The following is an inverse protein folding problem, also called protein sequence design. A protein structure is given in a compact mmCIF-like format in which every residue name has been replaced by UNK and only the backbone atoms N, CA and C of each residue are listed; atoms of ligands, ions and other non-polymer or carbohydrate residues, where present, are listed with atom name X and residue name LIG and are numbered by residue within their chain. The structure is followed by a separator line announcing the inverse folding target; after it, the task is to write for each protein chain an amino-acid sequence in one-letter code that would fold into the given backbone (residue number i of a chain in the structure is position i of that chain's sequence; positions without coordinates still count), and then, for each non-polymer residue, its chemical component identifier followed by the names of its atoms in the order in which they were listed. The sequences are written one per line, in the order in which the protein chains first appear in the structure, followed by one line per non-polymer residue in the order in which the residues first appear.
data_IF_119145996708
#
_entry.id   IF_119145996708
#
_cell.length_a   1.000
_cell.length_b   1.000
_cell.length_c   1.000
_cell.angle_alpha   90.00
_cell.angle_beta   90.00
_cell.angle_gamma   90.00
#
_symmetry.space_group_name_H-M   'P 1'
#
loop_
_entity.id
_entity.type
_entity.pdbx_description
1 polymer ?
#
# COMPACT_ATOMS: atom_id res chain seq x y z
N UNK A 1 -15.88 41.34 10.87
CA UNK A 1 -16.70 40.23 10.73
C UNK A 1 -16.23 39.86 9.36
N UNK A 2 -14.85 39.09 9.48
CA UNK A 2 -14.53 38.53 7.98
C UNK A 2 -13.63 37.06 8.47
N UNK A 3 -13.92 36.40 9.41
CA UNK A 3 -12.97 35.09 9.85
C UNK A 3 -14.29 33.97 10.35
N UNK A 4 -15.14 34.20 10.08
CA UNK A 4 -15.90 32.79 10.23
C UNK A 4 -16.50 31.90 9.29
N UNK A 5 -16.25 32.61 7.85
CA UNK A 5 -16.12 31.54 6.63
C UNK A 5 -15.42 30.75 6.22
N UNK A 6 -14.04 31.03 6.66
CA UNK A 6 -12.96 30.63 5.98
C UNK A 6 -12.70 29.17 7.18
N UNK A 7 -13.16 29.43 8.42
CA UNK A 7 -13.27 28.10 8.98
C UNK A 7 -14.42 27.11 9.22
N UNK A 8 -15.67 27.68 8.90
CA UNK A 8 -16.63 26.81 8.39
C UNK A 8 -16.15 25.94 6.87
N UNK A 9 -14.98 26.41 6.02
CA UNK A 9 -15.26 25.71 5.11
C UNK A 9 -13.96 24.93 5.01
N UNK A 10 -12.87 24.92 6.35
CA UNK A 10 -11.92 23.77 6.41
C UNK A 10 -12.74 23.01 7.24
N UNK A 11 -13.95 23.19 8.02
CA UNK A 11 -14.37 22.58 8.68
C UNK A 11 -15.01 21.28 7.75
N UNK A 12 -15.70 21.75 7.03
CA UNK A 12 -16.55 21.29 5.69
C UNK A 12 -15.30 20.22 5.05
N UNK A 13 -14.05 20.81 4.74
CA UNK A 13 -13.07 20.39 4.00
C UNK A 13 -12.70 18.86 4.47
N UNK A 14 -12.71 18.97 6.15
CA UNK A 14 -11.85 18.08 7.24
C UNK A 14 -13.39 16.88 7.25
N UNK A 15 -14.40 17.52 7.36
CA UNK A 15 -15.40 16.40 7.19
C UNK A 15 -15.95 15.52 5.86
N UNK A 16 -15.15 16.17 4.60
CA UNK A 16 -15.09 15.67 3.61
C UNK A 16 -14.15 14.83 3.64
N UNK A 17 -13.12 14.65 3.56
CA UNK A 17 -11.40 14.02 4.01
C UNK A 17 -12.16 12.62 4.86
N UNK A 18 -12.94 13.40 6.13
CA UNK A 18 -12.81 12.03 6.69
C UNK A 18 -14.12 11.02 6.32
N UNK A 19 -14.96 11.41 5.60
CA UNK A 19 -15.85 10.65 4.85
C UNK A 19 -15.30 9.50 4.11
N UNK A 20 -14.27 10.06 3.44
CA UNK A 20 -13.84 9.16 2.13
C UNK A 20 -12.65 8.50 2.56
N UNK A 21 -12.00 8.59 4.08
CA UNK A 21 -11.63 7.75 4.48
C UNK A 21 -12.04 6.58 5.27
N UNK A 22 -13.24 6.67 5.60
CA UNK A 22 -14.25 5.91 5.98
C UNK A 22 -14.41 4.78 5.37
N UNK A 23 -14.65 4.76 4.13
CA UNK A 23 -14.89 4.23 2.92
C UNK A 23 -14.24 3.00 2.87
N UNK A 24 -15.01 2.24 2.49
CA UNK A 24 -14.17 0.38 1.92
C UNK A 24 -13.70 0.31 1.11
N UNK A 25 -12.40 -0.78 0.36
CA UNK A 25 -12.29 -0.78 -0.69
C UNK A 25 -13.34 -1.39 -1.35
N UNK A 26 -13.30 -1.40 -2.82
CA UNK A 26 -13.83 -2.49 -3.28
C UNK A 26 -13.36 -3.30 -3.94
N UNK A 27 -14.17 -4.27 -4.27
CA UNK A 27 -13.60 -5.85 -4.64
C UNK A 27 -12.43 -5.30 -5.66
N UNK A 28 -12.51 -4.68 -6.74
CA UNK A 28 -11.38 -3.98 -7.73
C UNK A 28 -9.75 -3.86 -7.30
N UNK A 29 -9.77 -3.44 -5.78
CA UNK A 29 -8.78 -3.03 -5.04
C UNK A 29 -8.41 -4.18 -4.24
N UNK A 30 -8.74 -5.49 -4.28
CA UNK A 30 -8.84 -6.58 -3.64
C UNK A 30 -7.98 -7.45 -4.60
N UNK A 31 -7.10 -8.50 -3.51
CA UNK A 31 -5.88 -9.43 -4.53
C UNK A 31 -5.77 -10.42 -3.48
N UNK A 32 -5.94 -12.02 -3.75
CA UNK A 32 -5.51 -13.30 -2.84
C UNK A 32 -4.12 -14.12 -3.28
N UNK A 33 -3.98 -14.24 -2.53
CA UNK A 33 -2.79 -14.80 -2.14
C UNK A 33 -2.58 -15.97 -1.23
N UNK A 34 -2.36 -17.77 -1.69
CA UNK A 34 -2.34 -18.51 -0.55
C UNK A 34 -1.69 -17.88 0.54
N UNK A 35 -1.99 -18.58 1.94
CA UNK A 35 -1.26 -18.19 2.95
C UNK A 35 -0.02 -19.38 3.28
N UNK A 36 0.96 -19.40 3.98
CA UNK A 36 1.55 -20.09 4.45
C UNK A 36 1.20 -21.66 4.37
N UNK A 37 2.17 -22.33 4.25
CA UNK A 37 1.65 -23.83 4.22
C UNK A 37 0.25 -24.49 3.85
N UNK A 38 -0.29 -23.53 2.84
CA UNK A 38 -1.16 -23.86 2.03
C UNK A 38 -2.92 -23.68 2.64
N UNK A 39 -2.62 -23.17 3.87
CA UNK A 39 -3.90 -22.12 5.03
C UNK A 39 -4.43 -21.05 3.63
N UNK A 40 -5.49 -20.80 4.57
CA UNK A 40 -6.33 -19.63 4.54
C UNK A 40 -5.70 -18.54 3.23
N UNK A 41 -6.61 -18.32 2.28
CA UNK A 41 -6.22 -17.69 1.41
C UNK A 41 -5.55 -15.89 2.27
N UNK A 42 -4.70 -14.86 1.92
CA UNK A 42 -4.75 -13.64 2.35
C UNK A 42 -5.08 -12.52 1.74
N UNK A 43 -6.11 -11.91 2.06
CA UNK A 43 -6.53 -10.64 1.46
C UNK A 43 -5.40 -9.84 1.28
N UNK A 44 -4.91 -9.16 0.32
CA UNK A 44 -4.19 -7.72 0.18
C UNK A 44 -4.91 -6.64 -0.91
N UNK A 45 -3.97 -5.34 -0.60
CA UNK A 45 -4.33 -4.80 -1.67
C UNK A 45 -2.55 -4.50 -2.01
N UNK A 46 -2.84 -4.36 -3.29
CA UNK A 46 -1.77 -4.01 -4.85
C UNK A 46 -0.64 -2.89 -4.05
N UNK A 47 0.79 -2.25 -3.87
CA UNK A 47 1.18 -1.27 -3.16
C UNK A 47 0.37 0.11 -4.27
N UNK A 48 0.89 -0.25 -5.86
CA UNK A 48 0.84 0.82 -6.57
C UNK A 48 -1.07 1.36 -6.59
N UNK A 49 -1.94 0.61 -6.20
CA UNK A 49 -3.14 1.07 -6.04
C UNK A 49 -3.63 2.18 -4.63
N UNK A 50 -3.05 1.19 -3.91
CA UNK A 50 -2.71 2.10 -2.16
C UNK A 50 -2.44 3.41 -2.22
N UNK A 51 -1.28 4.09 -3.31
CA UNK A 51 -0.59 4.94 -3.78
C UNK A 51 -1.59 5.58 -4.57
N UNK A 52 -2.40 5.08 -5.40
CA UNK A 52 -3.12 5.76 -6.18
C UNK A 52 -4.25 6.33 -5.38
N UNK A 53 -4.99 5.75 -4.59
CA UNK A 53 -5.85 6.05 -3.54
C UNK A 53 -5.44 7.04 -2.64
N UNK A 54 -3.86 7.21 -2.29
CA UNK A 54 -3.29 8.62 -1.59
C UNK A 54 -3.52 9.43 -2.06
N UNK A 55 -3.11 9.13 -3.17
CA UNK A 55 -2.73 10.57 -4.46
C UNK A 55 -4.63 11.06 -4.74
N UNK A 56 -5.14 10.66 -4.94
CA UNK A 56 -6.22 10.94 -5.14
C UNK A 56 -7.40 11.67 -4.09
N UNK A 57 -6.84 10.88 -2.61
CA UNK A 57 -7.73 11.50 -1.43
C UNK A 57 -6.92 12.98 -0.56
N UNK A 58 -5.89 12.71 -1.03
CA UNK A 58 -4.71 14.04 -0.69
C UNK A 58 -4.49 14.99 -1.32
N UNK A 59 -4.23 14.32 -2.49
CA UNK A 59 -4.07 15.05 -3.95
C UNK A 59 -2.20 14.45 -4.01
N UNK A 60 -1.80 14.42 -5.28
CA UNK A 60 0.09 14.23 -5.62
C UNK A 60 1.30 14.61 -4.45
N UNK A 61 0.19 16.35 -3.92
CA UNK A 61 1.05 17.13 -3.44
C UNK A 61 0.51 17.21 -2.07
N UNK A 62 -0.38 16.57 -1.33
CA UNK A 62 -1.07 16.48 0.08
C UNK A 62 -0.57 15.41 0.85
N UNK A 63 0.82 14.74 0.45
CA UNK A 63 1.28 13.73 0.77
C UNK A 63 2.61 13.28 0.64
N UNK A 64 3.72 12.73 1.77
CA UNK A 64 5.13 12.27 1.45
C UNK A 64 4.88 11.00 2.06
N UNK A 65 5.91 10.38 1.62
CA UNK A 65 6.69 9.45 2.29
C UNK A 65 8.25 9.31 2.25
N UNK A 66 8.87 8.75 3.54
CA UNK A 66 10.34 8.83 4.00
C UNK A 66 10.89 7.47 4.69
N UNK A 67 11.56 6.94 4.13
CA UNK A 67 12.37 5.80 4.30
C UNK A 67 13.35 6.28 5.79
N UNK A 68 12.68 5.98 6.76
CA UNK A 68 13.29 6.49 8.10
C UNK A 68 14.59 5.03 8.79
N UNK A 69 14.21 3.89 8.44
CA UNK A 69 15.46 3.16 8.41
C UNK A 69 14.98 1.91 8.25
N UNK A 70 16.20 1.60 7.58
CA UNK A 70 16.10 0.38 6.58
C UNK A 70 17.41 -0.87 6.99
N UNK A 71 16.83 -1.95 7.47
CA UNK A 71 17.60 -2.85 8.39
C UNK A 71 17.83 -4.24 7.73
N UNK A 72 19.19 -5.16 7.20
CA UNK A 72 19.09 -6.05 6.68
C UNK A 72 19.15 -7.02 8.11
N UNK A 73 17.78 -7.99 8.33
CA UNK A 73 18.63 -8.45 9.60
C UNK A 73 19.24 -9.63 9.78
N UNK A 74 19.45 -10.35 8.31
CA UNK A 74 19.85 -11.29 7.95
C UNK A 74 20.10 -11.36 6.68
N UNK A 75 21.10 -12.14 6.46
CA UNK A 75 21.77 -12.45 5.12
C UNK A 75 22.41 -13.90 4.94
N UNK A 76 22.09 -14.65 5.12
CA UNK A 76 22.61 -15.92 5.31
C UNK A 76 22.67 -16.70 3.93
N UNK A 77 23.86 -17.60 4.21
CA UNK A 77 24.03 -18.49 3.04
C UNK A 77 24.27 -20.06 3.63
N UNK A 78 23.06 -20.87 3.42
CA UNK A 78 23.27 -22.02 3.57
C UNK A 78 24.40 -23.00 2.73
N UNK A 79 25.31 -23.28 3.22
CA UNK A 79 26.84 -24.03 2.40
C UNK A 79 26.29 -24.83 1.71
N UNK A 80 25.22 -25.88 1.81
CA UNK A 80 25.26 -27.37 1.32
C UNK A 80 24.20 -27.01 -0.01
N UNK A 81 23.55 -26.31 0.15
CA UNK A 81 22.61 -25.85 -1.15
C UNK A 81 23.12 -24.70 -2.23
N UNK A 82 24.31 -23.71 -1.31
CA UNK A 82 24.50 -22.54 -2.58
C UNK A 82 23.30 -21.74 -2.17
N UNK A 83 22.38 -21.72 -1.21
CA UNK A 83 21.34 -20.69 -1.32
C UNK A 83 21.06 -19.22 -0.27
N UNK A 84 20.67 -18.45 -0.59
CA UNK A 84 20.53 -17.36 0.28
C UNK A 84 19.10 -17.22 0.99
N UNK A 85 18.89 -16.59 2.06
CA UNK A 85 18.12 -16.18 2.90
C UNK A 85 18.32 -14.92 2.93
N UNK A 86 17.23 -14.38 3.20
CA UNK A 86 17.44 -12.87 3.17
C UNK A 86 16.17 -11.98 4.08
N UNK A 87 16.70 -11.26 5.44
CA UNK A 87 15.16 -10.31 5.94
C UNK A 87 15.78 -9.38 5.92
N UNK A 88 14.52 -8.60 5.42
CA UNK A 88 15.00 -7.13 5.24
C UNK A 88 14.02 -6.00 6.52
N UNK A 89 13.98 -5.34 7.28
CA UNK A 89 12.72 -4.51 8.31
C UNK A 89 13.47 -3.20 7.31
N UNK A 90 12.37 -2.35 6.99
CA UNK A 90 11.88 -1.06 6.47
C UNK A 90 11.21 -0.13 7.33
N UNK A 91 11.77 0.87 8.17
CA UNK A 91 10.43 2.05 8.82
C UNK A 91 10.45 3.15 8.33
N UNK A 92 8.82 2.65 7.63
CA UNK A 92 8.53 3.80 6.47
C UNK A 92 7.83 5.36 7.54
N UNK A 93 8.00 6.41 7.08
CA UNK A 93 7.28 7.62 7.54
C UNK A 93 6.12 7.62 6.61
N UNK A 94 4.98 8.37 6.69
CA UNK A 94 3.72 9.17 5.83
C UNK A 94 3.07 10.16 6.09
N UNK A 95 3.63 11.54 5.73
CA UNK A 95 3.60 12.54 6.54
C UNK A 95 2.69 13.53 5.10
N UNK A 96 1.52 14.02 5.88
CA UNK A 96 0.50 14.79 5.41
C UNK A 96 0.83 16.34 5.48
N UNK A 97 0.46 17.29 4.46
CA UNK A 97 0.25 18.57 4.41
C UNK A 97 0.60 19.49 6.02
N UNK A 98 -0.55 19.00 6.83
CA UNK A 98 -0.40 19.46 7.62
C UNK A 98 0.57 19.24 8.52
N UNK A 99 1.50 18.23 8.59
CA UNK A 99 2.27 17.90 9.59
C UNK A 99 1.88 16.96 10.41
N UNK A 100 0.13 16.34 10.23
CA UNK A 100 0.54 15.05 10.93
C UNK A 100 0.91 13.98 9.79
N UNK A 101 1.50 12.59 10.84
CA UNK A 101 2.38 11.43 10.47
C UNK A 101 2.03 10.26 10.70
N UNK A 102 2.04 9.08 10.24
CA UNK A 102 2.18 7.77 11.11
C UNK A 102 3.14 7.07 10.50
N UNK A 103 3.62 6.39 11.17
CA UNK A 103 4.94 5.31 10.91
C UNK A 103 4.72 4.25 10.87
N UNK A 104 5.34 2.58 10.36
CA UNK A 104 5.26 1.61 10.49
C UNK A 104 6.23 0.69 9.88
N UNK A 105 6.44 -0.34 10.40
CA UNK A 105 7.50 -1.18 9.95
C UNK A 105 6.76 -2.10 8.62
N UNK A 106 7.74 -2.79 7.56
CA UNK A 106 7.64 -3.30 6.75
C UNK A 106 8.46 -4.32 6.86
N UNK A 107 8.10 -5.38 6.56
CA UNK A 107 9.28 -6.58 5.84
C UNK A 107 9.28 -7.18 4.90
N UNK A 108 10.59 -7.55 4.02
CA UNK A 108 11.07 -8.10 3.11
C UNK A 108 11.39 -9.51 3.55
N UNK A 109 11.09 -11.07 2.99
CA UNK A 109 11.92 -12.09 3.23
C UNK A 109 11.99 -12.71 1.81
N UNK A 110 13.22 -13.46 1.64
CA UNK A 110 13.02 -14.61 0.44
C UNK A 110 14.27 -15.58 1.46
N UNK A 111 13.39 -16.56 0.86
CA UNK A 111 14.12 -17.92 1.44
C UNK A 111 14.76 -18.89 0.08
N UNK A 112 15.72 -19.49 0.31
CA UNK A 112 16.20 -20.67 -0.73
C UNK A 112 16.94 -19.78 -2.14
N UNK A 113 16.88 -18.06 -2.13
CA UNK A 113 17.63 -17.81 -3.33
C UNK A 113 18.86 -18.13 -4.29
N UNK A 114 18.76 -18.57 -5.08
CA UNK A 114 19.82 -18.76 -5.80
C UNK A 114 21.46 -17.26 -6.38
N UNK A 115 20.14 -16.27 -5.78
CA UNK A 115 21.02 -15.01 -5.39
C UNK A 115 21.00 -14.25 -5.01
N UNK A 116 22.25 -13.90 -4.30
CA UNK A 116 22.36 -12.88 -3.16
C UNK A 116 22.31 -11.75 -3.60
N UNK A 117 22.20 -11.08 -5.20
CA UNK A 117 21.79 -9.77 -5.41
C UNK A 117 19.92 -9.70 -5.34
N UNK A 118 19.51 -10.75 -6.13
CA UNK A 118 18.54 -10.73 -6.38
C UNK A 118 17.37 -10.78 -5.09
N UNK A 119 18.25 -11.59 -4.18
CA UNK A 119 17.47 -11.56 -2.90
C UNK A 119 17.26 -10.15 -2.13
N UNK A 120 18.47 -9.61 -1.85
CA UNK A 120 18.73 -8.30 -1.03
C UNK A 120 17.86 -7.18 -1.93
N UNK A 121 17.73 -7.11 -3.63
CA UNK A 121 16.31 -6.29 -3.74
C UNK A 121 15.38 -6.64 -3.90
N UNK A 122 14.90 -7.85 -4.05
CA UNK A 122 13.45 -8.14 -3.61
C UNK A 122 12.89 -7.99 -2.45
N UNK A 123 14.18 -8.12 -1.31
CA UNK A 123 13.87 -7.92 0.10
C UNK A 123 13.76 -6.45 0.43
N UNK A 124 14.71 -5.72 -0.03
CA UNK A 124 14.50 -4.27 0.10
C UNK A 124 13.48 -3.61 -0.43
N UNK A 125 12.87 -3.76 -1.52
CA UNK A 125 11.61 -3.45 -2.30
C UNK A 125 10.70 -3.89 -1.88
N UNK A 126 10.33 -4.76 -1.19
CA UNK A 126 8.94 -5.67 -0.57
C UNK A 126 9.06 -4.69 0.96
N UNK A 127 9.79 -5.13 1.84
CA UNK A 127 9.93 -4.16 3.25
C UNK A 127 9.60 -2.81 3.17
N UNK A 128 9.98 -1.87 1.68
CA UNK A 128 9.57 -0.80 1.81
C UNK A 128 8.31 -0.39 0.77
N UNK A 129 7.76 -1.31 0.54
CA UNK A 129 6.56 -1.06 -0.21
C UNK A 129 5.65 -1.72 0.86
N UNK A 130 5.81 -2.85 1.69
CA UNK A 130 5.00 -2.87 2.90
C UNK A 130 4.72 -2.09 3.90
N UNK A 131 5.80 -1.05 3.93
CA UNK A 131 6.01 -0.67 5.29
C UNK A 131 5.31 1.18 4.65
N UNK A 132 5.09 1.85 3.85
CA UNK A 132 4.51 2.35 2.94
C UNK A 132 2.86 2.31 3.43
N UNK A 133 2.43 0.74 2.69
CA UNK A 133 1.25 0.38 2.97
C UNK A 133 0.32 0.33 4.45
N UNK A 134 1.45 -0.02 5.21
CA UNK A 134 1.40 -0.07 6.64
C UNK A 134 1.44 1.14 6.96
N UNK A 135 2.01 2.03 6.98
CA UNK A 135 1.83 3.51 7.77
C UNK A 135 0.67 4.04 6.88
N UNK A 136 0.60 4.01 5.47
CA UNK A 136 -1.32 4.29 5.13
C UNK A 136 -2.07 4.17 5.65
N UNK A 137 -2.55 2.44 5.99
CA UNK A 137 -3.77 2.24 6.57
C UNK A 137 -4.08 2.61 7.81
N UNK A 138 -3.29 3.50 8.27
CA UNK A 138 -3.34 4.29 9.96
C UNK A 138 -4.19 5.56 9.63
N UNK A 139 -4.52 6.05 8.55
CA UNK A 139 -5.46 7.26 8.01
C UNK A 139 -6.51 6.63 7.52
N UNK A 140 -7.23 5.12 7.67
CA UNK A 140 -8.17 5.29 7.61
C UNK A 140 -8.42 3.99 6.24
N UNK A 141 -9.96 3.43 6.64
CA UNK A 141 -10.45 1.96 6.06
C UNK A 141 -10.13 1.79 3.86
N UNK A 142 -10.36 3.05 3.70
CA UNK A 142 -10.11 3.51 1.89
C UNK A 142 -8.63 2.69 1.82
N UNK A 143 -7.65 3.59 2.90
CA UNK A 143 -6.08 2.96 2.22
C UNK A 143 -5.53 1.96 3.04
N UNK A 144 -6.60 0.75 3.38
CA UNK A 144 -6.45 -0.87 3.76
C UNK A 144 -6.45 -0.88 4.76
N UNK A 145 -7.07 -0.41 5.66
CA UNK A 145 -7.47 -0.65 7.34
C UNK A 145 -8.71 -1.62 7.27
N UNK A 146 -9.60 -1.45 6.46
CA UNK A 146 -10.43 -2.47 5.93
C UNK A 146 -9.96 -4.21 5.91
N UNK A 147 -8.82 -4.53 5.32
CA UNK A 147 -8.59 -5.58 5.21
C UNK A 147 -8.06 -6.21 6.80
N UNK A 148 -8.18 -5.54 7.74
CA UNK A 148 -7.57 -6.50 9.02
C UNK A 148 -8.94 -6.84 9.48
N UNK A 149 -10.25 -6.07 8.93
CA UNK A 149 -11.79 -6.79 9.29
C UNK A 149 -11.66 -8.26 8.56
N UNK A 150 -12.42 -9.27 9.68
CA UNK A 150 -12.32 -10.17 9.18
C UNK A 150 -13.90 -10.30 8.05
N UNK A 151 -14.59 -10.07 9.22
CA UNK A 151 -15.80 -9.73 8.34
C UNK A 151 -15.86 -9.36 7.15
N UNK A 152 -14.93 -7.82 7.04
CA UNK A 152 -15.57 -7.52 5.86
C UNK A 152 -14.67 -8.16 4.57
N UNK A 153 -13.28 -9.06 4.84
CA UNK A 153 -12.54 -9.77 3.51
C UNK A 153 -13.39 -11.49 3.15
N UNK A 154 -14.03 -11.58 4.40
CA UNK A 154 -14.71 -12.90 3.94
C UNK A 154 -16.17 -12.05 3.04
N UNK A 155 -16.51 -10.98 3.05
CA UNK A 155 -17.87 -10.81 2.23
C UNK A 155 -17.14 -10.10 0.88
N UNK A 156 -16.16 -9.16 1.06
CA UNK A 156 -15.55 -8.44 0.08
C UNK A 156 -15.24 -9.39 -1.24
N UNK A 157 -15.01 -10.67 -0.87
CA UNK A 157 -14.11 -11.89 -1.36
C UNK A 157 -15.40 -12.55 -2.52
N UNK A 158 -16.84 -12.80 -2.28
CA UNK A 158 -18.16 -12.87 -2.58
C UNK A 158 -18.05 -12.38 -3.88
N UNK A 159 -17.71 -10.72 -3.72
CA UNK A 159 -18.70 -9.63 -4.09
C UNK A 159 -17.89 -10.09 -5.72
N UNK A 160 -18.68 -10.09 -6.88
CA UNK A 160 -18.19 -9.71 -8.65
C UNK A 160 -17.56 -8.53 -8.55
N UNK A 161 -16.50 -8.25 -8.90
CA UNK A 161 -15.92 -7.26 -10.11
C UNK A 161 -16.96 -7.06 -11.35
N UNK A 162 -17.62 -5.90 -11.13
CA UNK A 162 -18.10 -5.50 -12.65
C UNK A 162 -17.18 -5.93 -13.37
N UNK A 163 -17.83 -5.97 -15.01
CA UNK A 163 -16.83 -6.60 -15.69
C UNK A 163 -16.33 -4.70 -16.68
N UNK A 164 -16.89 -3.58 -15.95
CA UNK A 164 -16.99 -2.57 -16.61
C UNK A 164 -16.75 -0.81 -15.71
N UNK A 165 -15.17 -1.25 -14.43
CA UNK A 165 -15.03 -0.29 -13.52
C UNK A 165 -13.58 -0.22 -12.95
N UNK A 166 -13.01 -0.12 -14.05
CA UNK A 166 -11.60 0.29 -14.02
C UNK A 166 -11.55 2.04 -14.53
N UNK A 167 -11.31 2.63 -13.90
CA UNK A 167 -11.50 4.17 -14.33
C UNK A 167 -9.69 4.46 -14.99
N UNK A 168 -8.63 3.70 -14.06
CA UNK A 168 -7.45 3.62 -14.15
C UNK A 168 -7.30 3.15 -15.41
N UNK A 169 -7.65 2.14 -15.93
CA UNK A 169 -7.56 1.33 -16.93
C UNK A 169 -8.16 2.34 -18.12
N UNK A 170 -9.19 2.96 -18.01
CA UNK A 170 -9.45 3.65 -18.79
C UNK A 170 -8.33 4.71 -19.58
N UNK A 171 -8.08 5.51 -18.35
CA UNK A 171 -7.65 6.72 -19.14
C UNK A 171 -5.46 5.97 -19.43
N UNK A 172 -5.14 4.65 -18.65
CA UNK A 172 -4.24 4.55 -19.37
C UNK A 172 -3.91 3.74 -20.49
N UNK A 173 -5.12 3.31 -21.45
CA UNK A 173 -4.95 3.08 -22.99
C UNK A 173 -4.60 4.41 -23.79
N UNK A 174 -4.87 5.92 -23.23
CA UNK A 174 -4.67 7.18 -23.73
C UNK A 174 -3.10 7.59 -23.67
N UNK A 175 -2.31 7.10 -22.48
CA UNK A 175 -0.81 7.27 -22.68
C UNK A 175 -0.06 6.05 -23.26
N UNK A 176 -0.25 5.60 -23.92
CA UNK A 176 0.48 4.97 -24.63
C UNK A 176 1.02 5.52 -25.84
N UNK A 177 2.55 6.31 -26.07
CA UNK A 177 3.02 7.02 -27.23
C UNK A 177 2.89 5.80 -28.42
N UNK A 178 2.79 6.31 -29.76
CA UNK A 178 2.56 4.76 -30.50
C UNK A 178 4.31 4.29 -30.87
N UNK A 179 4.11 3.31 -30.85
CA UNK A 179 5.85 3.05 -31.60
C UNK A 179 6.61 3.84 -32.32
N UNK A 180 8.22 3.43 -31.78
CA UNK A 180 8.78 4.82 -32.93
C UNK A 180 8.74 3.66 -34.21
N UNK A 181 8.62 4.96 -35.72
CA UNK A 181 8.73 4.46 -36.91
C UNK A 181 10.10 3.63 -37.43
#
# INVERSE_FOLDING_TARGET
MGDSGASEDMSAKVAALQAKLNQKLGPEFISQRPGPGGGMKLTYAEGWKIINLANEIFGYNGWSSSLVNLTMDFCDCHEESKRYSVGVTAIVRVTLRDGSFHEDIGYGILENSKSKGMAIDKCKKEAVTDGLKRALRNFGNVLGNCLYDKSYTQEIVKMRVPLSSNPLLAQTRQIRSPPPS
#
